data_IF_143107439135
#
_entry.id   IF_143107439135
#
_cell.length_a   1.000
_cell.length_b   1.000
_cell.length_c   1.000
_cell.angle_alpha   90.00
_cell.angle_beta   90.00
_cell.angle_gamma   90.00
#
_symmetry.space_group_name_H-M   'P 1'
#
loop_
_entity.id
_entity.type
_entity.pdbx_description
1 polymer ?
#
# COMPACT_ATOMS: atom_id res chain seq x y z
N UNK A 1 2.46 13.87 -5.79
CA UNK A 1 3.16 13.52 -4.62
C UNK A 1 4.44 14.38 -4.44
N UNK A 2 4.94 15.25 -3.84
CA UNK A 2 5.94 15.90 -3.65
C UNK A 2 6.98 15.34 -2.42
N UNK A 3 7.74 13.79 -2.69
CA UNK A 3 8.62 13.44 -1.58
C UNK A 3 9.47 14.68 -1.58
N UNK A 4 9.66 15.20 -0.38
CA UNK A 4 10.81 15.66 -0.19
C UNK A 4 11.80 15.28 1.28
N UNK A 5 13.24 14.56 0.63
CA UNK A 5 13.97 14.33 1.73
C UNK A 5 14.92 15.43 1.28
N UNK A 6 15.65 15.57 2.61
CA UNK A 6 16.80 16.95 2.48
C UNK A 6 17.90 16.15 1.94
N UNK A 7 18.38 17.32 1.39
CA UNK A 7 19.53 17.12 0.25
C UNK A 7 20.71 16.87 1.35
N UNK A 8 20.89 17.25 2.44
CA UNK A 8 22.15 16.03 3.44
C UNK A 8 21.87 14.41 3.73
N UNK A 9 21.08 14.04 3.83
CA UNK A 9 20.81 13.19 4.01
C UNK A 9 21.23 12.18 2.70
N UNK A 10 20.63 12.92 1.79
CA UNK A 10 21.20 12.18 0.55
C UNK A 10 22.30 11.93 0.72
N UNK A 11 23.24 13.06 0.67
CA UNK A 11 24.61 12.75 0.30
C UNK A 11 25.07 12.19 1.26
N UNK A 12 25.24 11.95 2.27
CA UNK A 12 25.29 10.97 3.28
C UNK A 12 25.09 9.58 2.54
N UNK A 13 24.01 9.26 2.54
CA UNK A 13 23.58 7.66 1.45
C UNK A 13 24.53 7.12 1.13
N UNK A 14 24.81 8.63 -0.21
CA UNK A 14 25.50 8.42 -0.97
C UNK A 14 27.43 8.15 -1.26
N UNK A 15 27.68 8.86 -0.10
CA UNK A 15 29.38 8.65 0.39
C UNK A 15 28.74 7.25 1.24
N UNK A 16 28.02 6.44 1.93
CA UNK A 16 27.91 5.45 2.44
C UNK A 16 27.82 4.55 1.58
N UNK A 17 27.37 4.11 0.76
CA UNK A 17 26.71 3.60 -0.74
C UNK A 17 28.27 3.23 -1.52
N UNK A 18 29.15 4.11 -1.32
CA UNK A 18 30.57 4.16 -1.99
C UNK A 18 31.86 3.56 -1.04
N UNK A 19 31.43 4.19 0.23
CA UNK A 19 32.98 3.98 1.17
C UNK A 19 32.61 2.43 2.39
N UNK A 20 31.66 2.63 2.31
CA UNK A 20 30.75 1.67 3.54
C UNK A 20 29.53 0.53 2.75
N UNK A 21 29.75 0.33 1.42
CA UNK A 21 28.76 -0.50 0.98
C UNK A 21 27.91 -1.37 1.70
N UNK A 22 28.64 -2.15 2.58
CA UNK A 22 27.77 -3.21 3.02
C UNK A 22 26.95 -2.82 4.44
N UNK A 23 27.44 -2.18 4.83
CA UNK A 23 26.77 -1.23 6.37
C UNK A 23 25.63 -0.62 5.81
N UNK A 24 26.28 0.01 4.79
CA UNK A 24 24.98 1.20 3.90
C UNK A 24 23.81 0.30 3.47
N UNK A 25 23.76 -0.75 2.94
CA UNK A 25 22.62 -2.02 2.37
C UNK A 25 21.88 -2.20 3.71
N UNK A 26 22.84 -2.91 4.59
CA UNK A 26 22.01 -3.41 5.46
C UNK A 26 20.97 -2.38 6.54
N UNK A 27 21.36 -1.09 6.65
CA UNK A 27 20.84 0.00 7.06
C UNK A 27 19.77 0.17 6.52
N UNK A 28 19.60 0.41 5.01
CA UNK A 28 18.84 0.66 4.01
C UNK A 28 17.75 -0.38 3.75
N UNK A 29 17.86 -1.12 4.37
CA UNK A 29 17.01 -2.43 4.03
C UNK A 29 16.05 -2.63 5.24
N UNK A 30 16.80 -2.46 6.27
CA UNK A 30 15.61 -2.01 7.42
C UNK A 30 15.21 -1.26 7.28
N UNK A 31 15.68 0.46 7.30
CA UNK A 31 14.63 0.91 7.40
C UNK A 31 13.87 1.19 5.94
N UNK A 32 13.68 0.70 4.37
CA UNK A 32 13.33 0.11 3.51
C UNK A 32 11.78 -1.59 4.11
N UNK A 33 12.22 -2.47 5.08
CA UNK A 33 11.49 -3.35 5.31
C UNK A 33 10.19 -2.54 6.71
N UNK A 34 10.87 -1.68 7.35
CA UNK A 34 9.82 -1.12 8.39
C UNK A 34 8.81 0.15 7.89
N UNK A 35 9.31 0.92 6.65
CA UNK A 35 8.47 1.89 5.26
C UNK A 35 7.81 1.19 5.04
N UNK A 36 7.95 -0.11 4.45
CA UNK A 36 6.95 -1.35 3.43
C UNK A 36 6.02 -1.79 4.57
N UNK A 37 6.50 -2.59 5.47
CA UNK A 37 5.23 -2.71 6.81
C UNK A 37 4.36 -1.98 7.08
N UNK A 38 4.80 -0.50 7.26
CA UNK A 38 4.19 0.80 7.88
C UNK A 38 3.10 0.85 6.45
N UNK A 39 3.29 0.58 5.17
CA UNK A 39 2.64 1.07 4.09
C UNK A 39 1.69 -0.21 3.81
N UNK A 40 2.15 -1.07 3.92
CA UNK A 40 0.98 -2.23 3.88
C UNK A 40 0.61 -2.74 5.10
N UNK A 41 0.39 -2.37 6.46
CA UNK A 41 -0.48 -1.79 7.15
C UNK A 41 -1.83 -0.93 6.66
N UNK A 42 -1.02 0.29 6.10
CA UNK A 42 -2.05 1.21 5.81
C UNK A 42 -2.95 1.23 4.96
N UNK A 43 -2.53 0.38 4.06
CA UNK A 43 -3.58 0.09 2.73
C UNK A 43 -4.45 -1.10 3.26
N UNK A 44 -4.08 -2.13 3.98
CA UNK A 44 -4.88 -3.25 4.62
C UNK A 44 -5.96 -2.63 5.41
N UNK A 45 -5.95 -1.47 6.63
CA UNK A 45 -6.59 -0.77 7.13
C UNK A 45 -7.49 0.14 6.24
N UNK A 46 -7.44 0.95 5.47
CA UNK A 46 -7.62 1.70 4.04
C UNK A 46 -8.66 1.20 3.13
N UNK A 47 -8.75 -0.33 3.21
CA UNK A 47 -9.26 -1.05 2.11
C UNK A 47 -11.07 -1.58 2.92
N UNK A 48 -11.78 -1.17 1.84
CA UNK A 48 -13.16 -1.83 2.97
C UNK A 48 -13.30 -2.49 3.87
N UNK A 49 -14.04 -2.94 4.60
CA UNK A 49 -14.19 -4.25 5.27
C UNK A 49 -15.71 -4.66 4.53
N UNK A 50 -15.51 -5.19 3.17
CA UNK A 50 -16.64 -6.32 2.55
C UNK A 50 -16.85 -7.65 3.21
N UNK A 51 -17.08 -8.49 2.61
CA UNK A 51 -18.02 -10.20 3.62
C UNK A 51 -16.86 -11.02 3.14
N UNK A 52 -15.92 -10.51 2.73
CA UNK A 52 -14.84 -12.12 2.82
C UNK A 52 -13.54 -11.65 2.80
N UNK A 53 -13.24 -10.53 3.09
CA UNK A 53 -11.43 -9.75 3.52
C UNK A 53 -10.87 -9.97 2.57
N UNK A 54 -10.99 -10.73 1.51
CA UNK A 54 -9.75 -11.47 0.77
C UNK A 54 -8.86 -10.76 -0.18
N UNK A 55 -9.43 -9.09 -0.69
CA UNK A 55 -8.64 -8.36 -0.97
C UNK A 55 -7.21 -8.09 -0.25
N UNK A 56 -7.79 -7.47 1.17
CA UNK A 56 -7.31 -6.78 2.28
C UNK A 56 -6.02 -8.17 2.52
N UNK A 57 -6.29 -9.10 2.52
CA UNK A 57 -5.23 -10.58 2.83
C UNK A 57 -4.50 -10.66 1.75
N UNK A 58 -4.58 -10.33 0.42
CA UNK A 58 -3.42 -10.67 -0.65
C UNK A 58 -2.57 -9.73 -0.77
N UNK A 59 -2.74 -8.15 0.48
CA UNK A 59 -1.69 -7.68 0.30
C UNK A 59 -0.78 -7.52 0.70
N UNK A 60 0.64 -7.43 0.14
CA UNK A 60 2.37 -8.14 0.53
C UNK A 60 3.00 -7.07 0.04
N UNK A 61 4.05 -6.87 0.59
CA UNK A 61 5.27 -6.47 0.60
C UNK A 61 6.25 -7.23 0.14
N UNK A 62 6.99 -6.63 -0.74
CA UNK A 62 9.04 -7.09 -0.39
C UNK A 62 9.91 -6.07 -0.56
N UNK A 63 11.19 -6.12 -0.27
CA UNK A 63 12.43 -5.60 -0.19
C UNK A 63 13.18 -6.39 -1.09
N UNK A 64 13.77 -5.19 -1.76
CA UNK A 64 15.01 -6.25 -2.77
C UNK A 64 16.05 -4.80 -2.75
N UNK A 65 17.43 -5.57 -2.46
CA UNK A 65 18.44 -4.82 -2.69
C UNK A 65 19.27 -5.25 -4.46
N UNK A 66 19.15 -3.73 -4.68
CA UNK A 66 19.90 -3.52 -6.10
C UNK A 66 20.81 -2.66 -6.20
N UNK A 67 21.85 -2.72 -7.31
CA UNK A 67 23.12 -2.20 -7.57
C UNK A 67 22.49 -0.50 -7.59
N UNK A 68 21.73 -0.17 -7.78
CA UNK A 68 21.06 1.14 -7.35
C UNK A 68 20.69 1.98 -5.94
N UNK A 69 20.52 1.01 -5.13
CA UNK A 69 19.66 1.40 -3.66
C UNK A 69 19.21 -0.15 -3.13
N UNK A 70 17.79 0.31 -2.08
CA UNK A 70 17.04 -0.73 -1.83
C UNK A 70 15.51 -0.10 -2.76
N UNK A 71 14.93 -1.25 -3.18
CA UNK A 71 13.55 -1.13 -3.51
C UNK A 71 12.20 -1.86 -2.67
N UNK A 72 11.83 -1.32 -1.77
CA UNK A 72 10.47 -1.80 -1.75
C UNK A 72 9.05 -1.52 -1.81
N UNK A 73 8.79 -2.90 -2.39
CA UNK A 73 7.24 -2.85 -2.70
C UNK A 73 6.08 -3.10 -2.04
N UNK A 74 4.87 -2.72 -2.28
CA UNK A 74 3.92 -3.11 -1.81
C UNK A 74 2.81 -3.02 -2.77
N UNK A 75 2.27 -4.10 -2.73
CA UNK A 75 1.17 -4.63 -3.96
C UNK A 75 0.45 -5.63 -3.29
N UNK A 76 -0.96 -6.52 -4.78
CA UNK A 76 -1.77 -7.29 -4.22
C UNK A 76 -1.63 -8.68 -5.21
N UNK A 77 -2.05 -9.72 -4.98
CA UNK A 77 -1.68 -10.50 -5.87
C UNK A 77 -3.52 -10.43 -6.48
N UNK A 78 -4.33 -10.00 -5.92
CA UNK A 78 -5.59 -9.86 -6.46
C UNK A 78 -6.15 -8.75 -7.75
N UNK A 79 -6.96 -9.12 -8.90
CA UNK A 79 -7.06 -7.74 -9.16
C UNK A 79 -8.11 -6.68 -8.76
N UNK A 80 -8.71 -6.94 -7.65
CA UNK A 80 -10.03 -6.83 -7.52
C UNK A 80 -9.32 -5.36 -6.11
N UNK A 81 -8.00 -5.62 -6.06
CA UNK A 81 -7.42 -4.08 -5.58
C UNK A 81 -7.17 -2.79 -6.53
N UNK A 82 -7.19 -3.13 -7.97
CA UNK A 82 -7.10 -2.54 -8.68
C UNK A 82 -8.26 -1.80 -9.01
N UNK A 83 -9.30 -2.28 -8.96
CA UNK A 83 -10.80 -1.75 -9.17
C UNK A 83 -11.07 -1.01 -7.71
N UNK A 84 -10.38 -1.24 -6.56
CA UNK A 84 -10.59 -0.57 -5.27
C UNK A 84 -10.04 0.80 -5.60
N UNK A 85 -8.68 0.47 -5.61
CA UNK A 85 -7.82 2.10 -6.06
C UNK A 85 -8.53 3.38 -7.09
N UNK A 86 -8.90 2.34 -8.17
CA UNK A 86 -8.76 3.34 -9.32
C UNK A 86 -10.41 2.96 -9.99
N UNK A 87 -11.27 2.60 -9.27
CA UNK A 87 -12.79 2.61 -9.78
C UNK A 87 -13.04 1.55 -10.96
N UNK A 88 -13.92 1.56 -11.75
CA UNK A 88 -14.45 0.82 -12.64
C UNK A 88 -15.05 1.72 -13.59
N UNK A 89 -15.01 1.39 -15.14
CA UNK A 89 -15.82 1.60 -16.35
C UNK A 89 -17.40 0.93 -16.20
N UNK A 90 -18.08 1.71 -16.20
CA UNK A 90 -19.98 1.39 -16.40
C UNK A 90 -19.66 -0.50 -16.61
N UNK A 91 -19.76 -0.96 -15.95
CA UNK A 91 -20.23 -2.28 -16.43
C UNK A 91 -21.20 -3.25 -15.75
N UNK A 92 -21.58 -4.53 -16.68
CA UNK A 92 -22.65 -4.97 -15.93
C UNK A 92 -21.80 -6.16 -15.01
N UNK A 93 -21.69 -6.56 -13.49
CA UNK A 93 -21.43 -7.29 -12.81
C UNK A 93 -22.16 -8.62 -13.01
N UNK A 94 -21.91 -9.81 -12.39
CA UNK A 94 -22.43 -10.90 -12.36
C UNK A 94 -23.67 -10.51 -10.84
N UNK A 95 -24.63 -10.94 -11.04
CA UNK A 95 -25.64 -10.72 -9.69
C UNK A 95 -25.61 -11.38 -8.59
N UNK A 96 -25.20 -12.48 -9.25
CA UNK A 96 -25.29 -13.52 -7.78
C UNK A 96 -23.99 -13.36 -7.04
N UNK A 97 -22.74 -12.93 -7.30
CA UNK A 97 -21.55 -12.47 -6.54
C UNK A 97 -22.04 -11.53 -5.99
N UNK A 98 -22.92 -9.82 -6.06
CA UNK A 98 -22.70 -9.17 -5.45
C UNK A 98 -24.01 -9.38 -4.24
N UNK A 99 -24.77 -10.24 -4.32
CA UNK A 99 -25.45 -10.80 -3.21
C UNK A 99 -24.75 -11.06 -1.64
N UNK A 100 -23.43 -11.47 -1.29
CA UNK A 100 -23.02 -11.90 -0.63
C UNK A 100 -22.54 -10.34 0.23
N UNK A 101 -21.83 -9.66 -0.65
CA UNK A 101 -21.91 -7.99 0.04
C UNK A 101 -23.17 -7.14 -0.07
N UNK A 102 -24.15 -7.26 -0.45
CA UNK A 102 -25.08 -6.82 -0.16
C UNK A 102 -25.65 -7.43 1.42
N UNK A 103 -25.94 -8.27 1.28
CA UNK A 103 -25.89 -8.89 2.62
C UNK A 103 -24.71 -8.56 4.18
N UNK A 104 -23.37 -8.60 3.96
CA UNK A 104 -22.81 -7.86 4.91
C UNK A 104 -22.26 -6.59 5.12
N UNK A 105 -22.76 -5.97 3.72
CA UNK A 105 -22.79 -4.57 3.75
C UNK A 105 -24.18 -3.49 4.53
N UNK A 106 -25.08 -4.30 3.52
CA UNK A 106 -26.64 -3.88 3.85
C UNK A 106 -27.38 -4.22 4.94
N UNK A 107 -26.45 -5.77 5.29
CA UNK A 107 -27.54 -6.56 6.66
C UNK A 107 -28.94 -7.11 6.10
N UNK A 108 -28.85 -7.24 5.02
CA UNK A 108 -30.03 -8.08 4.90
C UNK A 108 -30.24 -9.22 4.78
N UNK A 109 -30.97 -9.59 5.73
CA UNK A 109 -30.75 -10.96 5.66
C UNK A 109 -32.06 -12.15 5.24
N UNK A 110 -32.86 -11.36 4.27
CA UNK A 110 -33.77 -12.35 3.49
C UNK A 110 -32.86 -12.47 2.25
N UNK A 111 -32.75 -13.72 1.42
CA UNK A 111 -32.61 -14.19 -0.02
C UNK A 111 -33.00 -13.64 -1.43
N UNK A 112 -34.43 -13.48 -0.81
CA UNK A 112 -35.19 -12.63 -2.34
C UNK A 112 -34.56 -11.52 -2.51
N UNK A 113 -35.00 -10.55 -1.42
CA UNK A 113 -34.92 -9.64 -1.20
C UNK A 113 -33.29 -8.88 -1.25
N UNK A 114 -31.92 -9.79 -1.09
CA UNK A 114 -31.32 -9.23 -0.96
C UNK A 114 -30.40 -9.61 -2.63
N UNK A 115 -31.43 -10.57 -3.54
CA UNK A 115 -31.19 -10.67 -4.85
C UNK A 115 -31.91 -9.95 -5.72
N UNK A 116 -33.09 -9.12 -5.02
CA UNK A 116 -33.65 -7.86 -5.47
C UNK A 116 -32.30 -6.49 -5.45
N UNK A 117 -32.14 -6.69 -4.51
CA UNK A 117 -30.90 -5.48 -4.45
C UNK A 117 -29.56 -5.59 -4.35
N UNK A 118 -29.27 -7.13 -4.64
CA UNK A 118 -28.28 -6.71 -5.66
C UNK A 118 -28.15 -6.58 -7.44
N UNK A 119 -29.89 -6.81 -7.69
CA UNK A 119 -29.71 -6.66 -9.12
C UNK A 119 -29.55 -5.57 -8.93
N UNK A 120 -30.33 -4.13 -8.50
CA UNK A 120 -30.13 -2.85 -8.12
C UNK A 120 -29.04 -1.89 -8.20
N UNK A 121 -28.04 -2.40 -7.41
CA UNK A 121 -26.60 -1.92 -7.31
C UNK A 121 -26.04 -2.44 -8.30
N UNK A 122 -26.34 -3.83 -9.21
CA UNK A 122 -25.69 -4.28 -10.83
C UNK A 122 -26.13 -2.89 -11.47
N UNK A 123 -27.40 -2.78 -11.79
CA UNK A 123 -28.02 -1.83 -12.71
C UNK A 123 -27.02 -0.75 -12.26
N UNK A 124 -26.58 0.09 -11.31
CA UNK A 124 -26.32 1.15 -10.92
C UNK A 124 -24.49 1.15 -11.81
N UNK A 125 -23.79 -0.15 -11.09
CA UNK A 125 -22.84 0.12 -11.85
C UNK A 125 -22.08 -0.01 -12.89
N UNK A 126 -23.68 -0.99 -13.91
CA UNK A 126 -23.83 -0.43 -15.37
C UNK A 126 -24.04 0.73 -16.34
N UNK A 127 -24.56 1.64 -15.35
CA UNK A 127 -24.53 2.73 -16.12
C UNK A 127 -23.56 3.88 -15.56
N UNK A 128 -23.14 3.50 -14.60
CA UNK A 128 -21.60 4.92 -13.46
C UNK A 128 -20.56 3.94 -13.18
N UNK A 129 -20.41 3.12 -13.74
CA UNK A 129 -19.25 2.12 -13.33
C UNK A 129 -19.33 2.35 -11.12
N UNK A 130 -17.96 1.98 -10.78
CA UNK A 130 -17.82 2.20 -9.28
C UNK A 130 -16.56 3.32 -8.97
N UNK A 131 -16.82 4.21 -8.01
CA UNK A 131 -15.78 4.96 -8.01
C UNK A 131 -14.48 4.70 -7.22
N UNK A 132 -13.36 5.58 -7.37
CA UNK A 132 -12.30 5.00 -6.50
C UNK A 132 -12.23 5.07 -4.94
N UNK A 133 -11.69 4.03 -4.51
CA UNK A 133 -11.46 3.92 -3.28
C UNK A 133 -10.23 4.68 -2.46
N UNK A 134 -9.32 4.60 -3.42
CA UNK A 134 -7.79 4.78 -3.51
C UNK A 134 -7.12 4.06 -1.99
N UNK A 135 -6.86 3.03 -1.56
CA UNK A 135 -6.41 2.81 -0.27
C UNK A 135 -5.20 2.79 -0.53
N UNK A 136 -4.38 2.17 -1.32
CA UNK A 136 -3.04 2.62 -1.81
C UNK A 136 -2.70 4.23 -1.72
N UNK A 137 -2.80 5.28 -2.56
CA UNK A 137 -2.84 6.67 -2.64
C UNK A 137 -3.02 7.61 -0.82
N UNK A 138 -4.15 6.59 -0.61
CA UNK A 138 -4.27 7.22 1.08
C UNK A 138 -3.13 6.88 1.91
N UNK A 139 -3.03 5.18 1.96
CA UNK A 139 -1.96 4.60 2.46
C UNK A 139 -0.55 5.48 2.67
N UNK A 140 0.07 5.76 1.61
CA UNK A 140 1.36 6.23 0.83
C UNK A 140 1.09 8.05 1.16
N UNK A 141 0.22 8.77 1.13
CA UNK A 141 0.00 9.98 1.64
C UNK A 141 -0.11 10.02 3.20
N UNK A 142 -0.91 9.58 3.94
CA UNK A 142 -0.67 9.64 5.23
C UNK A 142 0.16 8.95 6.20
N UNK A 143 1.03 8.17 5.39
CA UNK A 143 2.37 7.37 5.92
C UNK A 143 3.82 8.53 5.69
N UNK A 144 3.49 9.66 5.01
CA UNK A 144 4.94 9.68 4.22
C UNK A 144 5.89 10.38 5.28
N UNK A 145 5.37 11.31 6.15
CA UNK A 145 6.29 11.78 6.82
C UNK A 145 6.86 10.75 8.04
N UNK A 146 6.30 9.52 7.99
CA UNK A 146 6.64 8.56 9.17
C UNK A 146 8.27 7.74 8.19
N UNK A 147 7.76 7.67 6.98
CA UNK A 147 8.26 7.15 5.75
C UNK A 147 9.45 7.67 5.93
N UNK A 148 9.91 8.97 5.78
CA UNK A 148 10.54 10.22 5.13
C UNK A 148 11.67 9.75 6.64
N UNK A 149 11.15 9.90 8.16
CA UNK A 149 11.99 9.77 9.08
C UNK A 149 12.50 8.51 9.31
N UNK A 150 11.95 7.35 8.87
CA UNK A 150 12.60 6.42 8.83
C UNK A 150 14.09 5.89 7.98
N UNK A 151 14.22 6.88 6.65
CA UNK A 151 15.57 7.14 5.96
C UNK A 151 16.11 8.21 6.42
N UNK A 152 15.38 9.52 7.18
CA UNK A 152 16.47 10.39 8.03
C UNK A 152 17.70 9.85 9.00
N UNK A 153 16.49 9.08 9.77
CA UNK A 153 17.56 7.71 10.74
C UNK A 153 18.14 7.06 10.13
N UNK A 154 18.10 6.54 9.01
CA UNK A 154 19.17 5.84 7.89
C UNK A 154 20.46 6.12 7.70
N UNK A 155 20.11 7.65 7.10
CA UNK A 155 21.12 8.18 6.48
C UNK A 155 21.94 9.09 7.91
N UNK A 156 21.46 9.16 9.00
CA UNK A 156 22.23 9.48 10.24
C UNK A 156 23.23 8.37 10.72
N UNK A 157 22.41 7.00 10.88
CA UNK A 157 23.57 5.71 11.14
C UNK A 157 24.36 5.93 10.09
N UNK A 158 24.34 5.69 8.81
CA UNK A 158 25.49 5.84 7.79
C UNK A 158 26.67 6.82 8.09
N UNK A 159 25.91 8.04 8.44
CA UNK A 159 27.24 8.99 8.35
C UNK A 159 27.66 8.98 10.07
N UNK A 160 27.34 8.56 11.25
CA UNK A 160 28.14 8.24 11.89
C UNK A 160 28.54 7.30 12.20
N UNK A 161 28.50 5.76 11.50
CA UNK A 161 29.16 4.70 11.25
C UNK A 161 30.67 5.18 10.20
N UNK A 162 30.35 6.06 9.36
CA UNK A 162 32.09 6.63 8.65
C UNK A 162 32.88 7.23 9.20
N UNK A 163 31.87 8.37 10.66
CA UNK A 163 32.65 9.18 11.18
C UNK A 163 33.71 8.22 12.53
N UNK A 164 33.21 6.72 12.59
CA UNK A 164 34.41 6.36 13.08
C UNK A 164 33.80 5.73 14.52
N UNK A 165 31.94 6.81 15.05
CA UNK A 165 31.06 6.38 15.88
C UNK A 165 30.94 4.99 16.00
N UNK A 166 30.30 4.12 16.98
CA UNK A 166 29.75 2.87 17.00
C UNK A 166 28.16 2.75 16.33
N UNK A 167 28.26 1.69 16.26
CA UNK A 167 26.84 0.75 15.26
C UNK A 167 25.49 0.77 16.53
#
# INVERSE_FOLDING_TARGET
>A
MNLSISLGDLSGIQRGLRDAPAFTREVLEAAMTEATQLVEREVIENIPRASTGLTAKSITRDVMSTPAGVLGVVGSSQPSALFLELGTRPHMPPIDALVPWVRAVLGIRDPKEAKSVAFLVGRKIAREGTKPQRPFERAVTSTETQVIAMFEDAAQRIVRHLAGGPT
#
